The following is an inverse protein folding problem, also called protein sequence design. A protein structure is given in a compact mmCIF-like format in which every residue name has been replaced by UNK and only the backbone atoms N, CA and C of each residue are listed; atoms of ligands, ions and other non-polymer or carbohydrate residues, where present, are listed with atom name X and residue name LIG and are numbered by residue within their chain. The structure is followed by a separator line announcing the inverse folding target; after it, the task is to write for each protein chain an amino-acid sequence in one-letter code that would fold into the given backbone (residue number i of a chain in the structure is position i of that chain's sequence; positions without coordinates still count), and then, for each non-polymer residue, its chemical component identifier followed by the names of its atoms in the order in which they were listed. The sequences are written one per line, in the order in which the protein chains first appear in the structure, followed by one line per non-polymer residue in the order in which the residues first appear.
data_IF_671848869876
#
_entry.id   IF_671848869876
#
_cell.length_a   1.000
_cell.length_b   1.000
_cell.length_c   1.000
_cell.angle_alpha   90.00
_cell.angle_beta   90.00
_cell.angle_gamma   90.00
#
_symmetry.space_group_name_H-M   'P 1'
#
loop_
_entity.id
_entity.type
_entity.pdbx_description
1 polymer ?
#
# COMPACT_ATOMS: atom_id res chain seq x y z
N UNK A 1 4.12 70.06 -17.74
CA UNK A 1 4.93 69.22 -15.90
C UNK A 1 3.66 67.46 -15.87
N UNK A 2 3.90 67.10 -16.49
CA UNK A 2 3.20 65.30 -16.21
C UNK A 2 4.07 64.55 -15.77
N UNK A 3 4.27 64.25 -14.94
CA UNK A 3 5.27 63.07 -13.95
C UNK A 3 4.49 61.45 -14.46
N UNK A 4 5.00 60.95 -15.07
CA UNK A 4 4.64 59.55 -15.37
C UNK A 4 5.09 58.66 -14.40
N UNK A 5 3.98 58.12 -13.34
CA UNK A 5 4.80 57.18 -12.20
C UNK A 5 5.24 55.92 -12.75
N UNK A 6 6.06 55.65 -12.70
CA UNK A 6 7.02 54.22 -12.97
C UNK A 6 6.09 53.60 -11.61
N UNK A 7 5.84 52.59 -12.18
CA UNK A 7 5.35 51.04 -11.04
C UNK A 7 6.93 50.30 -11.37
N UNK A 8 7.63 50.37 -10.20
CA UNK A 8 8.23 49.51 -9.53
C UNK A 8 8.13 48.07 -9.94
N UNK A 9 8.74 47.44 -10.33
CA UNK A 9 8.85 45.95 -10.60
C UNK A 9 9.13 45.63 -9.14
N UNK A 10 7.82 44.99 -8.75
CA UNK A 10 7.99 44.59 -7.67
C UNK A 10 8.64 42.60 -7.83
N UNK A 11 9.80 42.46 -7.56
CA UNK A 11 10.65 41.02 -7.50
C UNK A 11 9.64 39.77 -7.51
N UNK A 12 9.34 39.64 -9.31
CA UNK A 12 9.29 38.45 -9.56
C UNK A 12 10.05 37.47 -8.96
N UNK A 13 9.34 36.61 -7.60
CA UNK A 13 9.97 35.45 -6.85
C UNK A 13 9.47 35.00 -8.00
N UNK A 14 10.21 33.83 -8.84
CA UNK A 14 9.62 32.21 -9.53
C UNK A 14 9.70 31.70 -8.59
N UNK A 15 8.23 31.28 -8.24
CA UNK A 15 7.66 30.06 -7.54
C UNK A 15 8.63 28.62 -7.02
N UNK A 16 8.92 29.25 -5.37
CA UNK A 16 10.14 28.23 -5.46
C UNK A 16 9.59 26.58 -6.08
N UNK A 17 10.23 26.02 -6.58
CA UNK A 17 10.02 24.51 -7.20
C UNK A 17 10.06 23.37 -5.75
N UNK A 18 8.64 23.30 -5.47
CA UNK A 18 8.58 22.53 -4.35
C UNK A 18 8.72 20.92 -4.66
N UNK A 19 10.54 21.09 -4.65
CA UNK A 19 10.91 19.77 -4.43
C UNK A 19 10.93 18.46 -3.54
N UNK A 20 10.42 17.61 -3.89
CA UNK A 20 10.19 16.29 -3.06
C UNK A 20 10.93 16.59 -1.17
N UNK A 21 10.36 16.10 -0.37
CA UNK A 21 10.05 16.33 1.02
C UNK A 21 11.13 14.94 1.28
N UNK A 22 12.15 15.21 2.28
CA UNK A 22 13.06 14.39 2.31
C UNK A 22 12.18 12.62 2.87
N UNK A 23 10.94 12.86 3.48
CA UNK A 23 10.15 10.94 3.82
C UNK A 23 9.20 10.99 2.37
N UNK A 24 9.25 11.97 1.54
CA UNK A 24 8.83 11.65 -0.21
C UNK A 24 10.34 10.62 -0.51
N UNK A 25 11.16 11.31 -0.95
CA UNK A 25 12.35 10.57 -1.60
C UNK A 25 12.39 9.07 -0.60
N UNK A 26 12.29 9.28 0.61
CA UNK A 26 12.51 8.26 1.07
C UNK A 26 11.81 7.04 1.02
N UNK A 27 10.50 7.30 1.01
CA UNK A 27 9.03 6.64 0.71
C UNK A 27 9.57 6.09 -1.10
N UNK A 28 10.16 6.96 -1.97
CA UNK A 28 10.45 6.43 -3.38
C UNK A 28 11.19 5.65 -3.37
N UNK A 29 12.27 5.74 -2.36
CA UNK A 29 13.77 4.36 -2.15
C UNK A 29 13.01 3.76 -1.98
N UNK A 30 12.09 3.18 -0.97
CA UNK A 30 11.42 1.87 -0.46
C UNK A 30 10.56 1.44 -1.66
N UNK A 31 9.71 2.23 -2.57
CA UNK A 31 8.84 1.95 -3.80
C UNK A 31 9.79 1.20 -4.58
N UNK A 32 11.26 1.91 -4.78
CA UNK A 32 11.91 1.28 -5.77
C UNK A 32 12.62 0.28 -5.39
N UNK A 33 12.77 0.05 -4.24
CA UNK A 33 13.26 -1.39 -3.27
C UNK A 33 12.61 -2.34 -3.78
N UNK A 34 11.52 -2.41 -3.35
CA UNK A 34 10.45 -2.87 -3.32
C UNK A 34 10.30 -3.62 -4.55
N UNK A 35 10.29 -2.82 -6.05
CA UNK A 35 9.85 -3.83 -7.03
C UNK A 35 11.58 -4.00 -7.32
N UNK A 36 12.79 -3.80 -7.30
CA UNK A 36 13.98 -4.06 -7.36
C UNK A 36 14.06 -5.59 -6.90
N UNK A 37 13.64 -6.18 -5.52
CA UNK A 37 13.73 -7.55 -5.53
C UNK A 37 13.01 -8.45 -5.84
N UNK A 38 12.23 -8.10 -6.83
CA UNK A 38 11.44 -9.27 -7.34
C UNK A 38 12.06 -9.67 -8.72
N UNK A 39 13.26 -8.85 -9.53
CA UNK A 39 14.04 -9.77 -10.39
C UNK A 39 15.00 -10.56 -9.87
N UNK A 40 15.45 -9.81 -8.78
CA UNK A 40 16.76 -10.05 -7.90
C UNK A 40 16.30 -11.92 -7.25
N UNK A 41 14.63 -12.32 -6.80
CA UNK A 41 14.48 -13.17 -6.04
C UNK A 41 14.09 -14.15 -7.35
N UNK A 42 13.48 -13.75 -8.45
CA UNK A 42 13.59 -14.67 -9.75
C UNK A 42 14.84 -15.43 -10.34
N UNK A 43 15.72 -14.15 -10.20
CA UNK A 43 17.30 -14.98 -10.48
C UNK A 43 17.77 -16.27 -9.65
N UNK A 44 17.66 -15.62 -8.36
CA UNK A 44 17.55 -16.27 -7.39
C UNK A 44 16.86 -17.92 -7.88
N UNK A 45 15.57 -17.74 -7.48
CA UNK A 45 14.87 -19.01 -7.99
C UNK A 45 15.61 -20.03 -9.17
N UNK A 46 15.48 -19.14 -10.76
CA UNK A 46 15.00 -19.49 -11.67
C UNK A 46 16.72 -20.10 -12.32
N UNK A 47 17.95 -19.19 -11.87
CA UNK A 47 19.23 -18.86 -12.40
C UNK A 47 20.03 -19.80 -11.37
N UNK A 48 20.13 -19.57 -10.31
CA UNK A 48 20.86 -19.72 -9.29
C UNK A 48 20.33 -21.35 -8.50
N UNK A 49 19.12 -21.72 -8.73
CA UNK A 49 18.79 -22.61 -7.91
C UNK A 49 18.66 -22.74 -6.76
N UNK A 50 18.08 -21.66 -6.48
CA UNK A 50 17.41 -21.44 -4.77
C UNK A 50 16.00 -22.29 -4.80
N UNK A 51 15.31 -22.80 -3.97
CA UNK A 51 13.96 -23.64 -4.06
C UNK A 51 13.10 -22.25 -3.81
N UNK A 52 12.08 -22.52 -4.44
CA UNK A 52 10.87 -21.95 -4.55
C UNK A 52 10.44 -21.54 -3.01
N UNK A 53 10.25 -22.65 -2.02
CA UNK A 53 9.34 -22.33 -1.10
C UNK A 53 10.83 -21.27 0.10
N UNK A 54 11.99 -21.39 -0.27
CA UNK A 54 12.97 -20.60 0.25
C UNK A 54 13.07 -18.70 -0.14
N UNK A 55 12.81 -18.95 -1.43
CA UNK A 55 12.84 -17.80 -2.25
C UNK A 55 11.37 -17.07 -1.99
N UNK A 56 10.58 -17.46 -2.23
CA UNK A 56 9.30 -16.90 -2.19
C UNK A 56 8.84 -16.45 -0.69
N UNK A 57 9.43 -17.33 0.17
CA UNK A 57 9.67 -17.07 1.93
C UNK A 57 10.01 -15.97 2.68
N UNK A 58 11.37 -15.82 2.22
CA UNK A 58 12.17 -15.04 1.65
C UNK A 58 12.01 -13.33 1.35
N UNK A 59 11.13 -13.55 0.34
CA UNK A 59 10.43 -12.26 -0.33
C UNK A 59 9.44 -11.97 0.21
N UNK A 60 8.63 -12.37 0.27
CA UNK A 60 7.57 -11.77 1.76
C UNK A 60 8.19 -11.28 2.91
N UNK A 61 9.06 -11.81 3.54
CA UNK A 61 9.53 -11.33 4.59
C UNK A 61 10.18 -9.93 4.33
N UNK A 62 10.81 -9.87 3.12
CA UNK A 62 11.10 -8.35 2.49
C UNK A 62 10.41 -7.56 2.39
N UNK A 63 9.18 -8.05 1.43
CA UNK A 63 8.02 -6.99 1.09
C UNK A 63 7.68 -6.71 2.67
N UNK A 64 7.12 -7.10 3.40
CA UNK A 64 6.51 -7.09 5.06
C UNK A 64 7.78 -6.00 5.62
N UNK A 65 8.68 -6.32 5.31
CA UNK A 65 9.80 -5.47 5.87
C UNK A 65 9.79 -4.21 5.31
N UNK A 66 9.66 -4.01 3.71
CA UNK A 66 9.20 -2.79 3.25
C UNK A 66 8.12 -1.77 3.79
N UNK A 67 6.95 -2.49 4.17
CA UNK A 67 5.83 -1.74 4.57
C UNK A 67 6.03 -1.38 5.99
N UNK A 68 6.74 -2.33 7.11
CA UNK A 68 7.05 -1.92 8.30
C UNK A 68 8.26 -0.64 7.87
N UNK A 69 8.85 -0.55 7.05
CA UNK A 69 10.15 0.61 7.07
C UNK A 69 9.12 2.05 6.63
N UNK A 70 8.37 1.90 5.20
CA UNK A 70 7.31 2.81 5.19
C UNK A 70 6.72 3.59 5.66
N UNK A 71 6.38 2.49 7.12
CA UNK A 71 5.15 2.83 8.21
C UNK A 71 5.72 3.72 9.21
N UNK A 72 7.43 3.13 9.61
CA UNK A 72 7.98 3.80 10.62
C UNK A 72 8.62 5.20 10.00
N UNK A 73 9.32 5.52 8.48
CA UNK A 73 9.93 6.62 8.26
C UNK A 73 8.97 7.97 8.59
N UNK A 74 8.16 8.02 8.74
CA UNK A 74 7.25 9.77 9.16
C UNK A 74 7.60 9.76 10.71
N UNK A 75 8.30 8.58 11.62
CA UNK A 75 8.80 8.67 12.64
C UNK A 75 10.04 8.96 13.08
N UNK A 76 11.06 8.83 11.76
CA UNK A 76 12.05 9.19 11.52
C UNK A 76 12.77 10.16 11.40
N UNK A 77 13.44 10.99 12.24
CA UNK A 77 13.99 12.21 12.20
C UNK A 77 14.68 12.59 11.35
N UNK A 78 14.27 12.46 9.99
CA UNK A 78 15.42 12.67 8.66
C UNK A 78 14.99 14.71 8.20
N UNK A 79 15.54 15.03 7.86
CA UNK A 79 15.53 16.26 7.63
C UNK A 79 14.84 17.35 7.87
N UNK A 80 13.85 17.29 7.17
CA UNK A 80 12.50 18.77 7.39
C UNK A 80 11.91 17.76 7.82
N UNK A 81 11.96 16.69 8.84
CA UNK A 81 10.65 15.97 9.81
C UNK A 81 11.11 16.39 11.12
N UNK A 82 12.59 16.43 11.09
CA UNK A 82 12.50 16.80 12.79
C UNK A 82 12.15 17.50 13.73
N UNK A 83 10.98 18.95 13.07
CA UNK A 83 10.38 19.52 13.39
C UNK A 83 9.28 19.10 13.78
N UNK A 84 8.96 18.02 13.20
CA UNK A 84 7.22 17.39 13.51
C UNK A 84 6.87 17.03 14.90
N UNK A 85 5.59 17.87 15.23
CA UNK A 85 4.97 16.81 16.29
C UNK A 85 4.58 15.43 15.99
N UNK A 86 4.33 14.97 17.20
CA UNK A 86 3.91 13.07 17.68
C UNK A 86 2.62 13.44 16.57
N UNK A 87 1.75 13.78 16.77
CA UNK A 87 0.54 13.97 15.99
C UNK A 87 0.14 13.75 14.55
N UNK A 88 1.88 15.37 13.99
CA UNK A 88 1.66 15.41 12.74
C UNK A 88 2.41 14.07 12.06
N UNK A 89 3.46 13.73 12.52
CA UNK A 89 4.26 12.18 12.03
C UNK A 89 3.07 11.28 12.48
N UNK A 90 2.32 10.77 13.22
CA UNK A 90 1.22 10.04 13.09
C UNK A 90 0.26 10.35 11.80
N UNK A 91 -0.15 11.63 11.82
CA UNK A 91 -1.40 11.86 10.26
C UNK A 91 -0.23 11.43 9.30
N UNK A 92 1.06 11.29 8.90
CA UNK A 92 2.18 10.84 7.96
C UNK A 92 2.04 9.81 7.68
N UNK A 93 1.77 8.87 9.02
CA UNK A 93 2.26 7.67 9.18
C UNK A 93 0.92 6.57 8.37
N UNK A 94 -0.76 7.13 8.81
CA UNK A 94 -1.65 7.21 8.04
C UNK A 94 -1.65 7.44 6.63
N UNK A 95 -1.56 8.87 6.01
CA UNK A 95 -1.35 8.49 4.56
C UNK A 95 -0.35 7.63 4.54
N UNK A 96 0.70 7.83 4.67
CA UNK A 96 1.26 5.96 4.03
C UNK A 96 1.08 5.08 4.25
N UNK A 97 -0.13 4.33 5.30
CA UNK A 97 -0.68 3.41 5.22
C UNK A 97 -1.45 3.02 4.36
N UNK A 98 -2.51 4.39 3.58
CA UNK A 98 -3.38 4.16 2.54
C UNK A 98 -2.70 4.14 1.16
N UNK A 99 -1.86 4.86 0.79
CA UNK A 99 -1.01 4.40 -0.10
C UNK A 99 -0.16 2.98 -0.12
N UNK A 100 0.22 2.39 0.91
CA UNK A 100 0.13 0.97 0.68
C UNK A 100 -0.84 -0.15 0.46
N UNK A 101 -2.00 0.26 1.63
CA UNK A 101 -3.69 0.19 1.07
C UNK A 101 -3.59 -0.14 -0.75
N UNK A 102 -3.25 0.75 -1.30
CA UNK A 102 -3.75 1.49 -2.75
C UNK A 102 -2.72 0.86 -3.48
N UNK A 103 -1.56 0.64 -3.44
CA UNK A 103 -0.23 0.41 -4.30
C UNK A 103 -0.95 -1.35 -4.69
N UNK A 104 -1.38 -2.40 -3.66
CA UNK A 104 -1.17 -3.97 -4.13
C UNK A 104 -2.59 -3.75 -4.75
N UNK A 105 -3.75 -2.96 -4.63
CA UNK A 105 -5.36 -3.18 -5.54
C UNK A 105 -4.77 -2.65 -6.93
N UNK A 106 -4.15 -1.80 -7.24
CA UNK A 106 -3.98 -1.30 -8.85
C UNK A 106 -2.75 -2.11 -9.71
N UNK A 107 -1.92 -2.60 -8.50
CA UNK A 107 -0.13 -3.42 -9.47
C UNK A 107 -0.13 -4.79 -9.00
N UNK A 108 -1.10 -5.16 -8.29
CA UNK A 108 -1.02 -6.65 -7.79
C UNK A 108 -2.38 -7.28 -8.21
N UNK A 109 -3.93 -6.37 -7.49
CA UNK A 109 -5.51 -7.32 -7.46
C UNK A 109 -5.93 -6.87 -8.91
N UNK A 110 -5.50 -5.54 -9.19
CA UNK A 110 -6.19 -5.11 -10.84
C UNK A 110 -5.71 -5.94 -11.54
N UNK A 111 -4.38 -6.18 -11.94
CA UNK A 111 -4.04 -6.89 -12.96
C UNK A 111 -4.09 -8.82 -12.84
N UNK A 112 -4.33 -9.11 -11.61
CA UNK A 112 -4.86 -10.80 -11.21
C UNK A 112 -6.33 -10.76 -11.86
N UNK A 113 -7.00 -9.85 -11.72
CA UNK A 113 -8.67 -9.58 -11.43
C UNK A 113 -8.93 -9.75 -13.66
N UNK A 114 -8.11 -8.86 -14.51
CA UNK A 114 -8.24 -8.84 -15.66
C UNK A 114 -6.88 -9.87 -16.45
N UNK A 115 -6.73 -10.32 -16.11
CA UNK A 115 -5.02 -11.26 -16.56
C UNK A 115 -5.04 -12.35 -16.03
N UNK A 116 -6.04 -13.06 -15.50
CA UNK A 116 -5.86 -14.47 -14.09
C UNK A 116 -5.16 -15.54 -15.36
N UNK A 117 -5.43 -15.68 -16.14
CA UNK A 117 -5.21 -17.03 -16.97
C UNK A 117 -3.81 -16.61 -17.90
N UNK A 118 -3.37 -15.24 -17.60
CA UNK A 118 -1.70 -15.08 -18.28
C UNK A 118 -0.64 -14.89 -17.53
N UNK A 119 -1.54 -14.80 -16.25
CA UNK A 119 -0.42 -14.54 -14.71
C UNK A 119 -0.65 -16.12 -14.40
N UNK A 120 -0.89 -16.71 -13.91
CA UNK A 120 -1.00 -18.24 -14.00
C UNK A 120 -0.11 -18.99 -14.70
N UNK A 121 -0.60 -18.66 -16.31
CA UNK A 121 0.44 -18.89 -17.21
C UNK A 121 1.99 -18.67 -17.28
N UNK A 122 2.12 -17.32 -17.01
CA UNK A 122 3.51 -16.95 -16.71
C UNK A 122 3.88 -17.35 -15.25
N UNK A 123 3.64 -17.92 -14.29
CA UNK A 123 3.89 -18.26 -13.19
C UNK A 123 3.99 -19.80 -13.32
N UNK A 124 3.32 -20.14 -13.99
CA UNK A 124 3.72 -21.97 -14.05
C UNK A 124 5.02 -21.91 -15.39
N UNK A 125 5.40 -20.95 -15.96
CA UNK A 125 6.50 -21.03 -16.77
C UNK A 125 7.84 -20.64 -16.62
N UNK A 126 7.34 -19.57 -15.18
CA UNK A 126 8.36 -18.84 -14.44
C UNK A 126 8.84 -17.77 -15.48
N UNK A 127 7.96 -16.64 -15.76
CA UNK A 127 8.14 -15.72 -16.55
C UNK A 127 8.03 -14.63 -15.33
N UNK A 128 9.25 -14.11 -15.78
CA UNK A 128 9.57 -12.71 -14.74
C UNK A 128 8.61 -11.85 -14.73
N UNK A 129 7.81 -11.40 -15.57
CA UNK A 129 6.63 -10.27 -14.89
C UNK A 129 5.67 -10.37 -14.39
N UNK A 130 5.53 -12.17 -13.98
CA UNK A 130 4.35 -12.23 -13.83
C UNK A 130 4.84 -12.93 -11.88
N UNK A 131 5.92 -12.84 -11.42
CA UNK A 131 6.65 -13.50 -10.51
C UNK A 131 6.52 -12.64 -9.31
N UNK A 132 5.66 -11.56 -9.21
CA UNK A 132 5.57 -11.00 -7.87
C UNK A 132 4.02 -11.63 -7.59
N UNK A 133 3.50 -12.21 -8.32
CA UNK A 133 1.95 -13.22 -8.16
C UNK A 133 2.63 -15.06 -7.78
N UNK A 134 3.75 -15.28 -8.13
CA UNK A 134 3.76 -16.51 -7.65
C UNK A 134 4.05 -16.81 -6.45
N UNK A 135 4.68 -16.14 -5.18
CA UNK A 135 4.76 -16.67 -3.70
C UNK A 135 3.25 -16.60 -3.16
N UNK A 136 2.30 -16.16 -3.69
CA UNK A 136 1.16 -16.46 -3.05
C UNK A 136 0.26 -17.26 -3.54
N UNK A 137 0.20 -17.60 -5.58
CA UNK A 137 0.12 -18.74 -5.67
C UNK A 137 0.71 -19.79 -6.32
N UNK A 138 1.53 -19.82 -5.67
CA UNK A 138 2.08 -21.00 -5.38
C UNK A 138 2.61 -21.83 -4.00
N UNK A 139 2.36 -20.94 -3.05
CA UNK A 139 2.43 -21.31 -1.92
C UNK A 139 1.55 -20.84 -0.81
N UNK A 140 1.29 -19.54 -0.78
CA UNK A 140 0.65 -18.95 0.08
C UNK A 140 -0.85 -19.23 -0.32
N UNK A 141 -1.66 -19.36 -1.10
CA UNK A 141 -2.88 -19.41 -1.33
C UNK A 141 -3.11 -20.12 -2.05
N UNK A 142 -3.74 -21.50 -2.32
CA UNK A 142 -4.05 -22.06 -3.74
C UNK A 142 -5.34 -21.70 -4.44
N UNK A 143 -6.05 -20.79 -3.60
CA UNK A 143 -7.50 -20.84 -3.80
C UNK A 143 -6.76 -19.19 -5.37
N UNK A 144 -5.59 -18.80 -4.80
CA UNK A 144 -5.45 -17.67 -5.98
C UNK A 144 -5.03 -17.99 -7.36
N UNK A 145 -4.85 -19.65 -7.42
CA UNK A 145 -4.35 -19.99 -8.61
C UNK A 145 -5.18 -21.09 -9.00
N UNK A 146 -6.60 -21.17 -8.53
CA UNK A 146 -7.60 -21.65 -9.03
C UNK A 146 -8.70 -20.94 -9.55
N UNK A 147 -8.68 -19.62 -8.96
CA UNK A 147 -9.54 -18.31 -9.36
C UNK A 147 -11.12 -18.63 -8.10
N UNK A 148 -10.68 -19.10 -7.01
CA UNK A 148 -11.77 -19.15 -6.13
C UNK A 148 -12.76 -18.19 -6.53
N UNK A 149 -13.98 -18.38 -6.63
CA UNK A 149 -15.36 -17.30 -6.47
C UNK A 149 -15.32 -16.47 -5.42
N UNK A 150 -15.13 -17.01 -4.05
CA UNK A 150 -15.23 -16.09 -3.01
C UNK A 150 -13.95 -15.34 -3.26
N UNK A 151 -12.84 -15.32 -3.31
CA UNK A 151 -11.96 -14.47 -3.75
C UNK A 151 -11.69 -13.50 -4.67
N UNK A 152 -11.97 -13.94 -5.85
CA UNK A 152 -12.47 -13.03 -6.65
C UNK A 152 -13.24 -12.19 -6.60
N UNK A 153 -14.79 -12.28 -5.57
CA UNK A 153 -15.87 -11.39 -5.50
C UNK A 153 -15.02 -10.27 -4.60
N UNK A 154 -14.12 -11.19 -3.60
CA UNK A 154 -13.32 -10.13 -1.88
C UNK A 154 -12.18 -9.22 -2.90
N UNK A 155 -11.18 -9.69 -3.86
CA UNK A 155 -10.40 -8.70 -4.79
C UNK A 155 -11.38 -8.01 -5.42
N UNK A 156 -12.52 -8.00 -5.97
CA UNK A 156 -13.25 -6.97 -6.52
C UNK A 156 -13.57 -5.78 -5.46
N UNK A 157 -14.18 -6.34 -4.43
CA UNK A 157 -14.75 -5.29 -3.45
C UNK A 157 -13.63 -4.89 -2.96
N UNK A 158 -12.27 -4.88 -3.15
CA UNK A 158 -11.31 -4.27 -2.41
C UNK A 158 -10.97 -3.17 -3.49
N UNK A 159 -10.60 -3.71 -4.67
CA UNK A 159 -10.46 -3.18 -5.95
C UNK A 159 -11.62 -1.49 -6.03
N UNK A 160 -12.92 -1.89 -5.96
CA UNK A 160 -13.94 -1.45 -5.86
C UNK A 160 -13.88 0.00 -4.69
N UNK A 161 -13.33 -0.80 -3.62
CA UNK A 161 -13.01 0.54 -2.08
C UNK A 161 -11.83 1.18 -2.72
N UNK A 162 -10.71 0.75 -3.25
CA UNK A 162 -9.77 1.45 -3.71
C UNK A 162 -9.49 2.64 -4.54
N UNK A 163 -10.93 2.49 -5.27
CA UNK A 163 -11.25 3.58 -6.22
C UNK A 163 -11.65 4.67 -5.46
N UNK A 164 -12.43 4.53 -4.78
CA UNK A 164 -12.92 5.34 -3.12
C UNK A 164 -11.69 6.29 -2.63
N UNK A 165 -10.67 5.75 -2.08
CA UNK A 165 -9.87 5.73 -1.40
C UNK A 165 -8.70 6.37 -2.01
N UNK A 166 -8.55 5.75 -3.70
CA UNK A 166 -7.80 6.93 -4.82
C UNK A 166 -8.32 8.17 -5.07
N UNK A 167 -9.71 8.43 -4.92
CA UNK A 167 -10.08 9.59 -5.44
C UNK A 167 -10.11 10.51 -4.35
N UNK A 168 -10.47 10.27 -3.39
CA UNK A 168 -10.39 10.98 -1.99
C UNK A 168 -8.64 11.50 -1.61
N UNK A 169 -7.38 10.59 -1.97
CA UNK A 169 -6.44 11.22 -1.63
C UNK A 169 -5.64 11.58 -2.99
N UNK A 170 -6.28 11.79 -3.49
CA UNK A 170 -5.90 12.13 -5.30
C UNK A 170 -6.54 14.02 -4.76
N UNK A 171 -7.82 14.14 -4.45
CA UNK A 171 -8.36 15.33 -3.79
C UNK A 171 -7.79 16.13 -3.11
N UNK A 172 -7.55 14.82 -1.76
CA UNK A 172 -6.60 15.18 -0.78
C UNK A 172 -5.31 16.63 -1.31
N UNK A 173 -4.21 15.68 -1.77
CA UNK A 173 -3.77 16.35 -2.77
C UNK A 173 -3.51 17.81 -3.47
N UNK A 174 -5.06 17.53 -4.28
CA UNK A 174 -5.08 18.62 -5.25
C UNK A 174 -5.54 20.02 -3.87
N UNK A 175 -6.56 19.77 -2.76
CA UNK A 175 -6.70 20.61 -1.84
C UNK A 175 -5.75 21.03 -1.26
N UNK A 176 -4.78 21.21 -1.27
CA UNK A 176 -3.15 21.55 -0.57
C UNK A 176 -3.07 20.76 0.66
N UNK A 177 -3.14 19.36 0.50
CA UNK A 177 -3.05 18.22 1.55
C UNK A 177 -4.40 18.44 3.39
N UNK A 178 -5.34 18.94 2.57
CA UNK A 178 -6.70 18.92 2.98
C UNK A 178 -8.06 17.87 2.47
N UNK A 179 -8.47 17.58 3.39
CA UNK A 179 -9.42 16.70 3.49
C UNK A 179 -11.06 17.03 3.32
N UNK A 180 -12.05 16.82 3.20
CA UNK A 180 -13.41 17.16 3.18
C UNK A 180 -14.10 16.72 4.33
N UNK A 181 -15.15 16.64 5.18
CA UNK A 181 -15.73 15.73 5.41
C UNK A 181 -15.85 14.01 4.82
N UNK A 182 -16.90 14.50 3.42
CA UNK A 182 -16.95 13.15 2.38
C UNK A 182 -15.76 12.73 2.22
N UNK A 183 -14.50 13.22 1.74
CA UNK A 183 -13.13 12.50 1.38
C UNK A 183 -12.62 11.83 2.51
N UNK A 184 -12.71 12.48 3.63
CA UNK A 184 -12.18 11.52 4.77
C UNK A 184 -12.88 10.18 4.99
N UNK A 185 -14.90 10.52 5.22
CA UNK A 185 -15.60 9.39 5.40
C UNK A 185 -15.51 8.18 4.17
N UNK A 186 -15.07 8.76 2.73
CA UNK A 186 -14.79 7.38 1.72
C UNK A 186 -13.69 6.84 2.28
N UNK A 187 -12.25 7.44 3.04
CA UNK A 187 -11.24 6.67 3.72
C UNK A 187 -11.49 5.92 4.83
N UNK A 188 -12.53 6.21 5.51
CA UNK A 188 -12.83 5.38 6.82
C UNK A 188 -13.65 3.96 6.57
N UNK A 189 -14.60 4.61 5.32
CA UNK A 189 -15.20 3.26 4.80
C UNK A 189 -14.73 2.64 4.31
N UNK A 190 -13.66 2.66 3.25
CA UNK A 190 -13.04 1.71 3.23
C UNK A 190 -12.11 0.87 4.41
N UNK A 191 -11.52 1.67 5.52
CA UNK A 191 -10.73 0.84 6.39
C UNK A 191 -11.90 -0.21 7.18
N UNK A 192 -12.93 0.09 7.31
CA UNK A 192 -13.91 -1.18 7.62
C UNK A 192 -14.05 -2.37 6.76
N UNK A 193 -14.38 -2.20 5.43
CA UNK A 193 -13.99 -3.10 4.20
C UNK A 193 -12.75 -3.94 4.25
N UNK A 194 -11.85 -2.78 4.48
CA UNK A 194 -9.99 -3.37 4.51
C UNK A 194 -10.32 -4.10 5.90
N UNK A 195 -10.52 -4.47 7.03
CA UNK A 195 -10.60 -5.10 8.03
C UNK A 195 -11.99 -6.32 7.91
N UNK A 196 -12.55 -6.00 7.43
CA UNK A 196 -13.98 -7.18 7.10
C UNK A 196 -13.34 -8.21 6.34
N UNK A 197 -12.52 -7.78 5.01
CA UNK A 197 -12.37 -8.99 3.87
C UNK A 197 -10.86 -9.68 4.77
N UNK A 198 -9.86 -9.40 5.41
CA UNK A 198 -8.76 -10.57 5.61
C UNK A 198 -9.86 -11.43 7.18
N UNK A 199 -10.67 -10.60 8.01
CA UNK A 199 -11.58 -11.59 8.45
C UNK A 199 -12.33 -12.72 7.94
N UNK A 200 -13.26 -12.26 7.14
CA UNK A 200 -13.63 -13.29 5.96
C UNK A 200 -12.78 -14.17 5.36
N UNK A 201 -12.06 -13.70 5.03
CA UNK A 201 -10.60 -14.68 4.73
C UNK A 201 -10.07 -15.91 5.69
N UNK A 202 -10.03 -15.21 6.33
CA UNK A 202 -8.94 -15.95 7.85
C UNK A 202 -10.29 -17.07 7.87
N UNK A 203 -11.94 -15.93 8.56
CA UNK A 203 -12.83 -17.00 8.62
C UNK A 203 -12.83 -18.32 7.96
N UNK A 204 -12.74 -18.41 6.72
CA UNK A 204 -13.31 -19.31 5.65
C UNK A 204 -12.39 -20.40 5.57
N UNK A 205 -10.68 -19.94 5.62
CA UNK A 205 -9.58 -20.72 5.81
C UNK A 205 -9.93 -21.76 7.41
N UNK A 206 -10.25 -21.13 8.39
CA UNK A 206 -10.64 -21.42 9.40
C UNK A 206 -11.55 -23.36 9.56
N UNK A 207 -12.51 -22.14 8.82
CA UNK A 207 -13.73 -23.25 8.98
C UNK A 207 -13.51 -24.56 8.02
N UNK A 208 -12.79 -24.25 7.06
CA UNK A 208 -12.27 -25.35 5.96
C UNK A 208 -10.93 -26.01 6.47
N UNK A 209 -10.73 -25.67 8.13
CA UNK A 209 -9.43 -26.64 8.41
C UNK A 209 -7.93 -26.17 7.55
N UNK A 210 -7.96 -25.11 7.47
CA UNK A 210 -6.64 -24.68 7.20
C UNK A 210 -5.84 -25.29 5.79
N UNK A 211 -7.05 -26.01 5.03
CA UNK A 211 -6.64 -26.91 3.59
C UNK A 211 -6.14 -26.46 2.64
N UNK A 212 -6.31 -24.79 2.57
CA UNK A 212 -5.36 -23.94 1.20
C UNK A 212 -4.31 -24.10 1.40
N UNK A 213 -3.74 -23.92 2.86
CA UNK A 213 -2.64 -23.91 2.99
C UNK A 213 -1.35 -25.09 3.02
N UNK A 214 -0.10 -24.51 2.02
CA UNK A 214 0.78 -25.81 2.14
C UNK A 214 1.50 -25.92 3.15
N UNK A 215 1.96 -24.98 3.78
CA UNK A 215 2.89 -25.80 4.90
C UNK A 215 2.69 -24.89 6.29
N UNK A 216 2.94 -25.10 7.02
CA UNK A 216 2.75 -23.94 8.81
C UNK A 216 4.14 -22.68 8.15
N UNK A 217 5.12 -22.62 7.54
CA UNK A 217 6.19 -21.60 7.31
C UNK A 217 4.96 -20.56 6.61
N UNK A 218 4.45 -21.63 5.22
CA UNK A 218 4.24 -20.38 4.24
C UNK A 218 2.73 -20.04 4.78
N UNK A 219 1.99 -20.42 5.87
CA UNK A 219 0.59 -20.45 6.47
C UNK A 219 1.25 -18.98 7.48
N UNK A 220 2.07 -19.21 8.46
CA UNK A 220 2.21 -18.16 9.18
C UNK A 220 3.04 -16.79 8.64
N UNK A 221 3.69 -16.93 7.62
CA UNK A 221 4.55 -15.89 6.90
C UNK A 221 4.13 -14.96 5.89
N UNK A 222 2.94 -16.30 4.87
CA UNK A 222 2.62 -15.61 3.32
C UNK A 222 0.73 -15.12 3.97
N UNK A 223 0.45 -16.01 4.78
CA UNK A 223 -0.94 -15.95 5.10
C UNK A 223 -1.09 -15.13 6.29
N UNK A 224 -0.76 -14.85 7.34
CA UNK A 224 -0.35 -14.30 8.84
C UNK A 224 0.00 -13.19 8.66
N UNK A 225 1.50 -12.95 8.55
CA UNK A 225 2.32 -11.92 8.46
C UNK A 225 1.71 -10.84 7.97
N UNK A 226 1.58 -10.92 7.01
CA UNK A 226 1.20 -10.15 5.70
C UNK A 226 -0.01 -9.60 6.27
N UNK A 227 -0.94 -9.87 5.99
CA UNK A 227 -2.34 -9.54 6.75
C UNK A 227 -2.80 -9.49 7.93
N UNK A 228 -1.67 -9.27 9.02
CA UNK A 228 -1.75 -8.52 10.42
C UNK A 228 -1.38 -7.06 10.10
N UNK A 229 -0.89 -6.73 9.29
CA UNK A 229 -0.97 -5.05 8.54
C UNK A 229 -2.28 -4.53 8.26
N UNK A 230 -3.21 -5.31 7.57
CA UNK A 230 -4.42 -5.20 7.10
C UNK A 230 -5.39 -5.28 8.50
N UNK A 231 -5.23 -6.20 8.72
CA UNK A 231 -6.22 -6.43 10.31
C UNK A 231 -6.50 -5.16 11.49
N UNK A 232 -4.56 -4.41 11.42
CA UNK A 232 -4.53 -3.43 12.39
C UNK A 232 -4.19 -1.67 12.07
N UNK A 233 -4.00 -2.05 10.78
CA UNK A 233 -3.67 -0.45 10.31
C UNK A 233 -5.32 0.44 9.64
N UNK A 234 -6.51 -0.89 9.38
CA UNK A 234 -7.47 0.04 8.99
C UNK A 234 -8.18 0.25 10.32
N UNK A 235 -8.01 0.05 11.30
CA UNK A 235 -9.01 0.49 12.57
C UNK A 235 -7.98 1.63 13.19
N UNK A 236 -6.60 1.44 12.98
CA UNK A 236 -5.67 2.51 13.38
C UNK A 236 -6.29 4.15 12.41
N UNK A 237 -6.37 3.58 11.53
CA UNK A 237 -6.75 5.08 10.17
C UNK A 237 -8.39 5.37 10.63
N UNK A 238 -9.35 4.53 10.64
CA UNK A 238 -10.70 4.79 10.97
C UNK A 238 -10.53 5.61 12.53
N UNK A 239 -10.17 5.24 13.54
CA UNK A 239 -9.90 5.81 14.75
C UNK A 239 -9.47 7.23 14.51
N UNK A 240 -8.16 7.44 13.76
CA UNK A 240 -7.76 8.69 13.31
C UNK A 240 -8.47 9.36 12.73
N UNK A 241 -9.61 9.24 11.90
CA UNK A 241 -10.35 9.65 10.81
C UNK A 241 -11.82 10.03 11.98
N UNK A 242 -12.13 9.16 12.94
CA UNK A 242 -13.32 10.08 13.52
C UNK A 242 -12.70 10.95 14.15
N UNK A 243 -11.23 11.03 15.17
CA UNK A 243 -11.08 11.73 16.07
C UNK A 243 -10.88 13.48 14.71
N UNK A 244 -10.29 13.36 13.76
CA UNK A 244 -9.84 14.17 12.81
C UNK A 244 -11.40 15.06 12.35
N UNK A 245 -12.58 14.13 12.31
CA UNK A 245 -14.04 14.57 11.66
C UNK A 245 -14.83 14.96 12.52
N UNK A 246 -14.51 14.96 14.42
CA UNK A 246 -14.61 15.20 15.57
C UNK A 246 -14.15 16.90 15.59
N UNK A 247 -12.66 16.97 15.74
CA UNK A 247 -12.26 18.05 15.88
C UNK A 247 -12.22 18.82 14.84
N UNK A 248 -12.76 19.17 13.72
CA UNK A 248 -12.30 19.71 12.17
C UNK A 248 -11.26 19.60 11.93
N UNK A 249 -10.31 18.96 12.19
CA UNK A 249 -8.59 19.02 11.88
C UNK A 249 -8.96 18.14 11.41
N UNK A 250 -8.85 18.68 9.96
CA UNK A 250 -8.56 17.92 8.23
C UNK A 250 -7.85 18.06 7.76
N UNK A 251 -6.37 19.14 7.85
CA UNK A 251 -5.31 19.35 7.57
C UNK A 251 -4.31 18.75 7.43
N UNK A 252 -3.27 17.90 6.94
CA UNK A 252 -2.39 16.68 7.77
C UNK A 252 -0.92 16.92 6.42
N UNK A 253 0.47 17.21 7.73
CA UNK A 253 1.00 17.72 6.94
C UNK A 253 2.00 16.34 6.33
N UNK A 254 1.67 16.32 4.98
CA UNK A 254 2.49 15.18 4.48
C UNK A 254 3.37 15.69 3.76
#
# INVERSE_FOLDING_TARGET
MTETIRHDDGTGQAPARRGLSSLQRALFGVLAFFFAIHPVFWCLEFHVGVPHVVASTAMVVVVVGCFVTALILPWVALGDQRSRTRAERFGAMVIVWVFIALIPRFIWELPWLLFFDRIVEGVESGALWTYMWSPILLGGDARYLDGDALIVCMEWIALFVGFFEAYALFQFFRNSKRFTNNQLSLIMAGMIVEVTLPAVYFGVEIANNLQSMSSPVEMWVKFVLINVLWCTMPLVTYFWGVRRLASHDLAVRF
#
